data_IF_027085988330
#
_entry.id   IF_027085988330
#
_cell.length_a   1.000
_cell.length_b   1.000
_cell.length_c   1.000
_cell.angle_alpha   90.00
_cell.angle_beta   90.00
_cell.angle_gamma   90.00
#
_symmetry.space_group_name_H-M   'P 1'
#
loop_
_entity.id
_entity.type
_entity.pdbx_description
1 polymer ?
#
# COMPACT_ATOMS: atom_id res chain seq x y z
N UNK A 1 2.53 -21.80 10.35
CA UNK A 1 2.81 -20.82 9.80
C UNK A 1 3.28 -20.16 9.58
N UNK A 2 3.07 -20.01 9.81
CA UNK A 2 3.39 -19.78 9.34
C UNK A 2 4.40 -18.88 8.70
N UNK A 3 4.66 -19.32 8.26
CA UNK A 3 5.69 -18.60 7.59
C UNK A 3 5.28 -17.83 6.57
N UNK A 4 4.14 -18.18 5.92
CA UNK A 4 3.20 -17.43 5.00
C UNK A 4 3.28 -16.11 5.69
N UNK A 5 2.60 -16.50 6.71
CA UNK A 5 2.16 -14.45 6.78
C UNK A 5 3.33 -13.64 7.56
N UNK A 6 4.50 -14.22 7.09
CA UNK A 6 5.36 -13.57 7.67
C UNK A 6 6.35 -12.78 6.42
N UNK A 7 5.73 -11.26 6.95
CA UNK A 7 6.03 -10.62 5.87
C UNK A 7 7.83 -9.95 5.55
N UNK A 8 8.13 -10.00 5.06
CA UNK A 8 9.88 -9.88 4.54
C UNK A 8 9.87 -8.54 4.68
N UNK A 9 10.37 -7.20 5.45
CA UNK A 9 10.42 -5.99 4.18
C UNK A 9 11.90 -5.57 3.42
N UNK A 10 12.81 -6.64 3.86
CA UNK A 10 14.08 -6.26 3.16
C UNK A 10 13.75 -6.71 1.71
N UNK A 11 12.93 -7.79 1.48
CA UNK A 11 12.50 -8.15 -0.17
C UNK A 11 11.82 -6.76 -0.60
N UNK A 12 11.54 -6.06 -0.17
CA UNK A 12 10.58 -4.83 -0.18
C UNK A 12 10.96 -3.31 -0.79
N UNK A 13 12.87 -3.62 0.04
CA UNK A 13 13.65 -2.37 0.18
C UNK A 13 13.60 -1.61 -1.05
N UNK A 14 13.48 -0.52 -1.09
CA UNK A 14 13.74 0.37 -1.94
C UNK A 14 12.33 0.13 -3.64
N UNK A 15 11.65 -0.28 -2.74
CA UNK A 15 10.08 -0.37 -3.76
C UNK A 15 9.39 0.64 -3.30
N UNK A 16 8.74 1.18 -4.22
CA UNK A 16 7.20 2.23 -4.00
C UNK A 16 6.14 1.37 -4.54
N UNK A 17 4.82 1.29 -3.58
CA UNK A 17 3.80 0.70 -4.37
C UNK A 17 2.44 1.73 -4.03
N UNK A 18 1.66 1.85 -5.50
CA UNK A 18 0.66 2.83 -5.50
C UNK A 18 -0.44 2.35 -4.99
N UNK A 19 -1.11 2.99 -4.03
CA UNK A 19 -2.12 2.60 -3.22
C UNK A 19 -3.78 2.79 -4.15
N UNK A 20 -4.43 2.52 -4.37
CA UNK A 20 -5.74 2.91 -5.19
C UNK A 20 -6.68 2.20 -5.86
N UNK A 21 -7.61 2.63 -6.47
CA UNK A 21 -8.22 1.89 -7.46
C UNK A 21 -7.80 1.02 -8.68
N UNK A 22 -6.72 1.80 -9.37
CA UNK A 22 -5.55 1.69 -9.68
C UNK A 22 -4.56 1.55 -9.62
N UNK A 23 -4.04 1.01 -8.36
CA UNK A 23 -2.87 1.08 -7.88
C UNK A 23 -2.05 -0.70 -7.60
N UNK A 24 -1.27 -0.50 -7.41
CA UNK A 24 -0.81 -1.92 -7.30
C UNK A 24 -1.07 -2.54 -6.43
N UNK A 25 -1.59 -1.84 -5.05
CA UNK A 25 -2.48 -2.83 -3.84
C UNK A 25 -3.72 -2.30 -4.13
N UNK A 26 -4.49 -2.74 -4.29
CA UNK A 26 -5.82 -2.61 -4.82
C UNK A 26 -6.47 -1.99 -3.73
N UNK A 27 -6.93 -0.98 -3.70
CA UNK A 27 -8.20 0.22 -2.67
C UNK A 27 -9.07 0.01 -3.11
N UNK A 28 -10.12 -0.94 -2.90
CA UNK A 28 -12.04 -0.90 -3.62
C UNK A 28 -12.73 -0.27 -2.61
N UNK A 29 -11.79 0.69 -1.71
CA UNK A 29 -13.34 1.40 -1.17
C UNK A 29 -13.94 2.61 -1.80
N UNK A 30 -15.15 2.96 -1.69
CA UNK A 30 -15.55 3.94 -2.40
C UNK A 30 -15.18 5.28 -2.01
N UNK A 31 -14.91 5.93 -2.96
CA UNK A 31 -14.48 7.03 -2.24
C UNK A 31 -12.39 6.94 -2.41
N UNK A 32 -12.21 6.08 -3.14
CA UNK A 32 -10.13 5.70 -2.91
C UNK A 32 -9.87 6.64 -3.96
N UNK A 33 -9.11 7.12 -4.66
CA UNK A 33 -8.60 7.25 -5.46
C UNK A 33 -8.43 6.39 -6.51
N UNK A 34 -8.21 6.68 -7.86
CA UNK A 34 -7.00 5.45 -8.51
C UNK A 34 -5.46 5.12 -8.34
N UNK A 35 -5.08 6.66 -8.10
CA UNK A 35 -3.67 6.60 -7.29
C UNK A 35 -3.77 7.36 -6.02
N UNK A 36 -3.97 6.92 -5.09
CA UNK A 36 -4.66 7.76 -3.89
C UNK A 36 -3.42 8.15 -2.65
N UNK A 37 -2.48 6.70 -2.89
CA UNK A 37 -1.04 6.99 -1.98
C UNK A 37 -0.08 6.25 -2.31
N UNK A 38 0.67 6.47 -2.13
CA UNK A 38 2.24 5.38 -1.96
C UNK A 38 2.76 5.05 -0.92
N UNK A 39 3.11 3.99 -0.65
CA UNK A 39 3.78 2.82 0.31
C UNK A 39 5.43 2.94 0.03
N UNK A 40 6.37 3.35 0.16
CA UNK A 40 7.63 3.02 0.01
C UNK A 40 8.26 2.38 1.01
N UNK A 41 9.17 1.45 0.52
CA UNK A 41 10.36 0.80 2.10
C UNK A 41 11.56 1.39 1.59
N UNK A 42 12.10 1.94 3.09
CA UNK A 42 13.62 2.82 2.96
C UNK A 42 14.14 2.20 4.26
N UNK A 43 15.25 1.69 3.67
CA UNK A 43 16.27 1.59 5.17
C UNK A 43 15.00 1.02 6.32
N UNK A 44 14.73 -0.08 5.48
CA UNK A 44 13.65 -1.02 6.96
C UNK A 44 12.44 -0.33 7.06
N UNK A 45 12.17 0.83 6.95
CA UNK A 45 11.07 2.01 7.41
C UNK A 45 10.02 2.01 6.33
N UNK A 46 8.96 2.32 6.75
CA UNK A 46 7.80 2.09 6.00
C UNK A 46 7.20 3.52 6.14
N UNK A 47 7.44 4.31 4.60
CA UNK A 47 7.22 5.64 4.64
C UNK A 47 5.69 5.72 3.56
N UNK A 48 4.66 6.52 4.19
CA UNK A 48 3.20 6.77 3.87
C UNK A 48 3.18 7.75 3.12
N UNK A 49 2.79 7.70 2.07
CA UNK A 49 2.22 9.32 1.32
C UNK A 49 1.24 9.38 0.72
N UNK A 50 0.30 10.51 1.08
CA UNK A 50 -0.98 10.64 0.30
C UNK A 50 -0.60 11.30 -0.91
N UNK A 51 -0.98 11.06 -2.18
CA UNK A 51 -0.82 11.47 -3.67
C UNK A 51 -1.99 12.60 -4.25
N UNK A 52 -2.09 13.58 -2.73
CA UNK A 52 -2.99 14.53 -3.42
C UNK A 52 -4.89 14.02 -3.86
N UNK A 53 -5.01 12.87 -3.12
CA UNK A 53 -6.06 12.13 -3.22
C UNK A 53 -7.27 13.26 -2.52
N UNK A 54 -8.70 13.29 -3.05
CA UNK A 54 -9.72 14.54 -3.14
C UNK A 54 -9.96 13.74 -1.60
N UNK A 55 -10.22 12.77 -1.47
CA UNK A 55 -11.00 12.38 -0.08
C UNK A 55 -10.01 12.10 1.03
N UNK A 56 -8.65 12.57 0.95
CA UNK A 56 -7.27 12.01 2.34
C UNK A 56 -7.71 11.15 2.29
N UNK A 57 -6.56 10.85 3.19
CA UNK A 57 -5.83 9.74 4.16
C UNK A 57 -5.63 10.06 5.68
N UNK A 58 -6.13 9.28 6.51
CA UNK A 58 -6.55 9.21 7.93
C UNK A 58 -5.65 8.19 8.49
N UNK A 59 -5.05 8.26 9.76
CA UNK A 59 -4.67 7.64 10.36
C UNK A 59 -5.51 7.77 11.51
N UNK A 60 -5.63 6.34 12.37
CA UNK A 60 -6.17 5.98 13.38
C UNK A 60 -5.36 5.90 14.30
N UNK A 61 -5.47 6.60 15.60
CA UNK A 61 -4.88 6.80 16.93
C UNK A 61 -5.62 6.91 17.77
N UNK A 62 -6.28 6.19 18.73
CA UNK A 62 -6.81 6.07 20.21
C UNK A 62 -8.08 6.24 19.85
N UNK A 63 -8.95 5.80 18.34
CA UNK A 63 -9.81 5.91 18.41
C UNK A 63 -10.40 7.01 17.52
N UNK A 64 -9.56 7.79 17.72
CA UNK A 64 -9.89 9.02 16.26
C UNK A 64 -8.64 9.30 15.18
N UNK A 65 -9.03 9.69 14.29
CA UNK A 65 -8.86 9.82 13.09
C UNK A 65 -8.02 11.69 12.78
N UNK A 66 -7.04 11.23 12.35
CA UNK A 66 -6.45 12.00 12.07
C UNK A 66 -5.89 12.04 10.71
N UNK A 67 -5.77 13.44 9.89
CA UNK A 67 -5.89 13.71 8.40
C UNK A 67 -4.18 13.56 8.58
N UNK A 68 -3.62 12.80 7.28
CA UNK A 68 -2.25 12.45 7.10
C UNK A 68 -1.96 12.70 5.76
N UNK A 69 -1.20 13.57 5.80
CA UNK A 69 -0.17 13.77 4.60
C UNK A 69 0.75 12.78 4.05
N UNK A 70 2.07 12.75 5.44
CA UNK A 70 3.32 11.93 4.59
C UNK A 70 3.57 11.46 6.26
N UNK A 71 4.41 10.83 6.05
CA UNK A 71 5.36 10.33 6.85
C UNK A 71 5.57 8.65 7.10
N UNK A 72 6.21 8.25 8.16
CA UNK A 72 6.47 7.18 8.56
C UNK A 72 5.96 6.00 9.43
N UNK A 73 5.67 5.46 8.90
CA UNK A 73 4.44 4.56 9.97
C UNK A 73 5.07 3.30 10.30
N UNK A 74 4.04 2.67 10.69
CA UNK A 74 4.56 0.91 11.82
C UNK A 74 3.64 -0.02 11.01
N UNK A 75 4.19 -1.33 10.94
CA UNK A 75 3.18 -2.29 10.38
C UNK A 75 2.17 -2.61 10.68
N UNK A 76 1.83 -1.83 12.36
CA UNK A 76 0.37 -2.34 12.80
C UNK A 76 -0.20 -1.12 12.99
N UNK A 77 -0.03 -0.14 12.23
CA UNK A 77 -0.76 1.16 12.14
C UNK A 77 -1.63 1.10 11.00
N UNK A 78 -3.04 1.60 11.54
CA UNK A 78 -3.86 1.34 10.47
C UNK A 78 -4.17 2.51 9.96
N UNK A 79 -4.79 2.83 8.36
CA UNK A 79 -5.26 4.22 8.01
C UNK A 79 -6.76 4.04 7.46
N UNK A 80 -7.08 5.22 7.44
CA UNK A 80 -8.71 4.89 6.19
C UNK A 80 -8.46 5.47 4.97
N UNK A 81 -8.86 4.61 4.36
CA UNK A 81 -8.97 5.54 2.87
C UNK A 81 -10.50 5.41 2.31
N UNK A 82 -10.91 6.74 2.13
CA UNK A 82 -12.62 6.12 1.77
C UNK A 82 -13.52 5.99 3.14
N UNK A 83 -13.60 4.72 2.78
CA UNK A 83 -14.61 4.27 4.59
C UNK A 83 -14.31 2.96 5.04
N UNK A 84 -13.15 2.61 4.48
CA UNK A 84 -12.54 1.97 5.01
C UNK A 84 -10.85 1.57 5.83
N UNK A 85 -11.12 1.10 6.53
CA UNK A 85 -9.64 1.29 7.08
C UNK A 85 -8.59 0.04 7.27
N UNK A 86 -7.54 -0.26 6.54
CA UNK A 86 -7.02 -1.50 6.59
C UNK A 86 -5.35 -1.12 7.15
N UNK A 87 -4.89 -2.15 7.64
CA UNK A 87 -3.40 -2.22 8.50
C UNK A 87 -2.32 -1.95 7.72
N UNK A 88 -0.97 -1.29 7.63
CA UNK A 88 -0.18 -1.33 6.97
C UNK A 88 0.24 -2.44 6.54
N UNK A 89 0.59 -3.08 7.56
CA UNK A 89 0.97 -5.06 6.96
C UNK A 89 0.33 -5.48 6.26
N UNK A 90 -1.17 -5.38 6.06
CA UNK A 90 -1.83 -5.75 5.24
C UNK A 90 -1.96 -6.20 4.12
N UNK A 91 -1.46 -4.25 3.80
CA UNK A 91 -1.18 -4.24 2.34
C UNK A 91 -0.22 -4.38 2.10
N UNK A 92 0.81 -4.32 2.73
CA UNK A 92 2.43 -4.50 2.45
C UNK A 92 2.24 -6.03 2.26
N UNK A 93 1.38 -7.41 2.40
CA UNK A 93 1.30 -8.47 2.48
C UNK A 93 0.63 -8.78 0.97
N UNK A 94 -0.07 -7.67 0.64
CA UNK A 94 -0.45 -7.91 -0.66
C UNK A 94 0.86 -7.37 -1.77
N UNK A 95 1.23 -6.54 -1.74
CA UNK A 95 2.59 -6.17 -2.25
C UNK A 95 3.33 -7.15 -2.38
N UNK A 96 4.07 -7.59 -1.36
CA UNK A 96 4.74 -9.01 -1.22
C UNK A 96 4.46 -10.41 -1.86
N UNK A 97 3.11 -10.55 -1.89
CA UNK A 97 2.62 -11.87 -3.08
C UNK A 97 2.77 -11.33 -4.08
N UNK A 98 2.45 -10.10 -4.58
CA UNK A 98 2.98 -9.60 -5.64
C UNK A 98 4.14 -9.89 -6.28
N UNK A 99 5.07 -9.26 -5.77
CA UNK A 99 6.50 -9.78 -6.20
C UNK A 99 7.04 -11.21 -6.06
N UNK A 100 6.30 -12.11 -4.57
CA UNK A 100 6.99 -13.12 -4.83
C UNK A 100 6.14 -14.26 -5.50
N UNK A 101 5.16 -13.70 -6.51
CA UNK A 101 4.75 -14.46 -7.27
C UNK A 101 5.34 -14.77 -8.35
N UNK A 102 6.20 -13.93 -8.74
CA UNK A 102 6.65 -13.11 -9.69
C UNK A 102 7.97 -13.19 -9.77
N UNK A 103 8.46 -13.72 -9.28
CA UNK A 103 10.21 -13.89 -8.92
C UNK A 103 11.03 -13.61 -10.29
N UNK A 104 10.72 -14.18 -11.45
CA UNK A 104 11.24 -14.14 -12.64
C UNK A 104 10.84 -13.35 -13.97
N UNK A 105 9.81 -12.73 -13.70
CA UNK A 105 9.30 -11.95 -14.47
C UNK A 105 9.20 -10.59 -13.73
N UNK A 106 9.93 -10.17 -12.99
CA UNK A 106 9.46 -9.59 -12.00
C UNK A 106 9.57 -7.65 -12.44
N UNK A 107 9.87 -7.90 -13.62
CA UNK A 107 9.75 -6.43 -14.45
C UNK A 107 8.31 -6.42 -14.58
N UNK A 108 7.65 -6.54 -14.40
CA UNK A 108 6.41 -7.23 -15.24
C UNK A 108 4.96 -5.74 -14.18
N UNK A 109 4.66 -5.33 -15.48
CA UNK A 109 3.57 -4.33 -14.84
C UNK A 109 2.46 -4.92 -14.43
N UNK A 110 1.52 -3.92 -13.09
CA UNK A 110 0.28 -4.94 -12.72
C UNK A 110 -0.79 -4.87 -13.95
N UNK A 111 -1.39 -6.02 -13.72
CA UNK A 111 -2.61 -6.40 -14.95
C UNK A 111 -2.88 -5.46 -15.30
N UNK A 112 -4.10 -4.51 -14.52
CA UNK A 112 -4.61 -3.18 -14.88
C UNK A 112 -3.50 -2.10 -15.76
N UNK A 113 -2.57 -2.23 -15.72
CA UNK A 113 -1.94 -1.35 -16.38
C UNK A 113 -1.37 -2.00 -17.78
N UNK A 114 -1.36 -3.03 -18.18
CA UNK A 114 -1.04 -3.81 -19.09
C UNK A 114 -2.28 -3.82 -19.78
N UNK A 115 -3.47 -3.38 -19.14
CA UNK A 115 -4.89 -3.81 -19.84
C UNK A 115 -4.76 -2.37 -20.66
N UNK A 116 -4.20 -0.98 -19.73
CA UNK A 116 -4.63 0.33 -19.97
C UNK A 116 -4.12 0.11 -20.98
N UNK A 117 -2.83 -0.24 -21.29
CA UNK A 117 -1.75 -0.01 -22.63
C UNK A 117 -1.99 -0.40 -23.79
N UNK A 118 -3.15 -0.91 -24.04
CA UNK A 118 -3.79 -1.51 -25.02
C UNK A 118 -4.58 -0.31 -25.55
#
# INVERSE_FOLDING_TARGET
MNSASKLNLEALEGRTFILGRQGHILISAPGAGRQHGELSIREGKIYLRDLGSRNGMYILKNRELDKFAEGYVSLLQRIVIGNESYMIRDLLAVASDFIGTDDHTTMEMPVWKKKSAR
#
